data_IF_361431836178
#
_entry.id   IF_361431836178
#
_cell.length_a   1.000
_cell.length_b   1.000
_cell.length_c   1.000
_cell.angle_alpha   90.00
_cell.angle_beta   90.00
_cell.angle_gamma   90.00
#
_symmetry.space_group_name_H-M   'P 1'
#
loop_
_entity.id
_entity.type
_entity.pdbx_description
1 polymer ?
#
# COMPACT_ATOMS: atom_id res chain seq x y z
N UNK A 1 -9.45 -22.73 -7.70
CA UNK A 1 -8.05 -22.83 -9.17
C UNK A 1 -8.81 -23.52 -10.19
N UNK A 2 -8.68 -22.96 -11.81
CA UNK A 2 -8.91 -23.37 -12.84
C UNK A 2 -8.70 -25.06 -12.72
N UNK A 3 -9.33 -26.28 -12.58
CA UNK A 3 -8.56 -27.45 -12.67
C UNK A 3 -8.25 -27.78 -14.54
N UNK A 4 -7.48 -29.15 -14.15
CA UNK A 4 -6.94 -29.51 -15.24
C UNK A 4 -8.55 -29.15 -16.73
N UNK A 5 -9.20 -29.88 -16.76
CA UNK A 5 -10.31 -30.32 -17.50
C UNK A 5 -11.13 -29.12 -18.06
N UNK A 6 -11.06 -27.88 -17.63
CA UNK A 6 -11.22 -26.51 -18.20
C UNK A 6 -10.43 -25.92 -18.70
N UNK A 7 -8.98 -26.53 -18.52
CA UNK A 7 -7.83 -26.00 -18.96
C UNK A 7 -7.82 -26.27 -20.06
N UNK A 8 -8.12 -27.43 -20.72
CA UNK A 8 -7.76 -28.54 -21.53
C UNK A 8 -9.26 -28.30 -22.66
N UNK A 9 -10.39 -28.06 -21.86
CA UNK A 9 -11.47 -27.42 -22.86
C UNK A 9 -10.88 -26.22 -23.29
N UNK A 10 -10.54 -24.93 -22.49
CA UNK A 10 -10.48 -24.23 -23.32
C UNK A 10 -9.14 -23.56 -24.12
N UNK A 11 -8.47 -24.76 -24.19
CA UNK A 11 -7.20 -24.94 -25.18
C UNK A 11 -7.66 -25.97 -26.80
N UNK A 12 -8.60 -26.00 -26.56
CA UNK A 12 -9.32 -26.60 -27.86
C UNK A 12 -9.76 -25.19 -28.60
N UNK A 13 -9.91 -24.20 -28.32
CA UNK A 13 -9.96 -23.29 -28.67
C UNK A 13 -8.79 -22.42 -29.54
N UNK A 14 -8.42 -21.98 -31.05
CA UNK A 14 -7.56 -22.14 -31.51
C UNK A 14 -6.57 -20.56 -30.74
N UNK A 15 -8.18 -19.68 -30.48
CA UNK A 15 -7.42 -18.55 -29.75
C UNK A 15 -6.88 -18.10 -28.75
N UNK A 16 -6.97 -19.67 -27.72
CA UNK A 16 -6.52 -19.76 -26.38
C UNK A 16 -5.68 -20.79 -26.15
N UNK A 17 -4.61 -21.20 -27.71
CA UNK A 17 -3.56 -22.05 -27.22
C UNK A 17 -2.65 -21.91 -26.40
N UNK A 18 -2.02 -20.49 -26.76
CA UNK A 18 -0.87 -19.91 -26.14
C UNK A 18 -0.99 -18.84 -24.78
N UNK A 19 -2.15 -19.38 -24.66
CA UNK A 19 -2.94 -18.39 -23.44
C UNK A 19 -2.66 -18.55 -21.84
N UNK A 20 -2.64 -17.86 -20.89
CA UNK A 20 -2.05 -18.25 -19.32
C UNK A 20 -3.51 -17.66 -18.54
N UNK A 21 -4.22 -18.74 -17.61
CA UNK A 21 -5.38 -18.85 -17.22
C UNK A 21 -5.13 -18.36 -15.74
N UNK A 22 -5.46 -17.14 -15.29
CA UNK A 22 -5.33 -16.89 -13.84
C UNK A 22 -6.78 -16.60 -13.20
N UNK A 23 -7.60 -17.48 -12.93
CA UNK A 23 -9.08 -17.48 -12.72
C UNK A 23 -9.51 -19.06 -12.26
N UNK A 24 -10.42 -18.98 -11.67
CA UNK A 24 -11.37 -20.12 -11.44
C UNK A 24 -12.17 -20.71 -11.44
N UNK A 25 -12.96 -21.67 -11.63
CA UNK A 25 -13.52 -22.91 -12.24
C UNK A 25 -14.83 -22.28 -12.75
N UNK A 26 -15.55 -20.90 -12.17
CA UNK A 26 -17.14 -20.54 -12.23
C UNK A 26 -17.28 -19.94 -13.78
N UNK A 27 -16.01 -19.51 -14.12
CA UNK A 27 -15.95 -17.97 -15.29
C UNK A 27 -15.74 -19.35 -15.80
N UNK A 28 -14.87 -20.23 -16.20
CA UNK A 28 -14.23 -21.45 -17.49
C UNK A 28 -15.30 -20.98 -18.63
N UNK A 29 -16.43 -21.46 -18.35
CA UNK A 29 -17.54 -21.50 -18.91
C UNK A 29 -17.76 -19.96 -20.00
N UNK A 30 -17.75 -19.18 -19.49
CA UNK A 30 -17.82 -17.72 -19.63
C UNK A 30 -16.34 -17.35 -20.60
N UNK A 31 -15.61 -17.78 -20.64
CA UNK A 31 -14.67 -17.19 -20.98
C UNK A 31 -14.66 -18.18 -22.71
N UNK A 32 -15.05 -19.85 -22.39
CA UNK A 32 -15.28 -20.36 -23.76
C UNK A 32 -16.00 -19.72 -24.43
N UNK A 33 -17.25 -19.31 -24.41
CA UNK A 33 -17.99 -18.69 -25.10
C UNK A 33 -17.59 -17.57 -25.45
N UNK A 34 -16.88 -16.36 -24.64
CA UNK A 34 -16.27 -15.17 -25.01
C UNK A 34 -14.96 -16.03 -26.07
N UNK A 35 -14.74 -16.53 -26.58
CA UNK A 35 -13.56 -17.34 -27.34
C UNK A 35 -14.20 -17.94 -28.53
N UNK A 36 -15.13 -18.34 -28.20
CA UNK A 36 -15.82 -18.85 -29.26
C UNK A 36 -16.76 -17.55 -30.16
N UNK A 37 -17.52 -16.78 -29.67
CA UNK A 37 -17.88 -15.73 -30.07
C UNK A 37 -17.02 -14.78 -30.96
N UNK A 38 -15.67 -14.71 -30.32
CA UNK A 38 -14.46 -13.66 -31.40
C UNK A 38 -13.75 -14.88 -32.12
N UNK A 39 -13.87 -15.49 -32.13
CA UNK A 39 -13.29 -16.87 -33.39
C UNK A 39 -14.18 -16.66 -34.45
N UNK A 40 -15.77 -17.04 -34.35
CA UNK A 40 -16.72 -16.58 -34.92
C UNK A 40 -16.62 -15.74 -35.89
N UNK A 41 -16.77 -14.36 -35.19
CA UNK A 41 -16.57 -13.17 -35.45
C UNK A 41 -15.25 -13.05 -36.76
N UNK A 42 -13.98 -13.14 -36.19
CA UNK A 42 -12.96 -13.21 -37.06
C UNK A 42 -13.55 -13.91 -38.44
N UNK A 43 -14.04 -15.11 -38.53
CA UNK A 43 -14.22 -15.94 -39.32
C UNK A 43 -15.33 -15.52 -40.56
N UNK A 44 -16.48 -14.94 -39.93
CA UNK A 44 -17.16 -14.57 -40.98
C UNK A 44 -16.90 -12.99 -41.22
N UNK A 45 -15.76 -12.08 -40.68
CA UNK A 45 -15.44 -11.06 -40.96
C UNK A 45 -13.87 -11.39 -42.13
N UNK A 46 -13.38 -12.58 -42.16
CA UNK A 46 -12.35 -12.89 -42.88
C UNK A 46 -10.80 -12.09 -42.53
N UNK A 47 -10.85 -12.03 -40.84
CA UNK A 47 -10.09 -11.25 -40.19
C UNK A 47 -9.31 -12.30 -39.36
N UNK A 48 -7.73 -12.26 -39.19
CA UNK A 48 -7.28 -12.96 -38.38
C UNK A 48 -7.58 -13.06 -36.65
N UNK A 49 -7.49 -14.10 -36.22
CA UNK A 49 -7.73 -14.25 -34.45
C UNK A 49 -6.69 -12.78 -33.69
N UNK A 50 -7.72 -12.27 -32.71
CA UNK A 50 -6.76 -11.40 -31.97
C UNK A 50 -5.15 -12.52 -31.17
N UNK A 51 -4.26 -11.20 -30.94
CA UNK A 51 -3.48 -11.57 -29.93
C UNK A 51 -3.88 -11.73 -28.47
N UNK A 52 -4.74 -12.98 -27.62
CA UNK A 52 -4.52 -13.06 -26.00
C UNK A 52 -3.27 -12.82 -24.99
N UNK A 53 -2.96 -12.13 -24.74
CA UNK A 53 -1.52 -12.46 -23.77
C UNK A 53 -2.13 -12.92 -22.27
N UNK A 54 -3.46 -12.94 -22.01
CA UNK A 54 -3.22 -13.26 -20.71
C UNK A 54 -5.16 -13.06 -20.30
N UNK A 55 -5.62 -13.89 -19.22
CA UNK A 55 -7.03 -13.78 -19.03
C UNK A 55 -6.58 -14.08 -17.59
N UNK A 56 -7.08 -13.02 -16.78
CA UNK A 56 -7.27 -13.56 -15.16
C UNK A 56 -8.19 -12.80 -14.31
N UNK A 57 -8.13 -13.09 -12.98
CA UNK A 57 -9.40 -12.34 -11.81
C UNK A 57 -8.40 -11.04 -11.80
N UNK A 58 -9.02 -9.55 -12.05
CA UNK A 58 -8.53 -8.43 -10.94
C UNK A 58 -9.88 -7.79 -10.63
N UNK A 59 -10.01 -7.64 -8.96
CA UNK A 59 -10.76 -6.73 -8.41
C UNK A 59 -12.14 -7.56 -8.61
N UNK A 60 -12.19 -8.61 -8.38
CA UNK A 60 -13.78 -9.57 -8.33
C UNK A 60 -14.30 -9.43 -10.06
N UNK A 61 -13.58 -8.99 -10.91
CA UNK A 61 -14.08 -9.51 -12.50
C UNK A 61 -12.54 -9.97 -13.46
N UNK A 62 -13.31 -10.39 -14.26
CA UNK A 62 -12.65 -11.21 -15.39
C UNK A 62 -11.60 -9.77 -16.21
N UNK A 63 -10.46 -9.71 -16.18
CA UNK A 63 -9.19 -9.17 -16.94
C UNK A 63 -9.44 -10.13 -18.37
N UNK A 64 -9.74 -9.58 -19.46
CA UNK A 64 -9.26 -10.37 -20.54
C UNK A 64 -8.07 -9.27 -21.41
N UNK A 65 -7.05 -9.92 -21.53
CA UNK A 65 -5.62 -8.90 -22.52
C UNK A 65 -5.78 -9.18 -23.93
N UNK A 66 -5.78 -8.67 -24.56
CA UNK A 66 -5.75 -8.90 -25.76
C UNK A 66 -5.30 -7.65 -26.93
N UNK A 67 -4.73 -7.77 -27.90
CA UNK A 67 -4.56 -6.82 -28.96
C UNK A 67 -4.49 -7.07 -30.55
N UNK A 68 -4.67 -6.52 -30.88
CA UNK A 68 -5.29 -6.43 -32.91
C UNK A 68 -4.03 -5.94 -33.60
N UNK A 69 -2.76 -6.07 -32.93
CA UNK A 69 -1.39 -5.78 -33.62
C UNK A 69 -0.60 -6.59 -34.53
N UNK A 70 -1.26 -7.65 -34.77
CA UNK A 70 -1.10 -9.10 -35.54
C UNK A 70 -1.05 -8.61 -36.93
N UNK A 71 -2.26 -8.32 -37.36
CA UNK A 71 -3.18 -7.61 -38.57
C UNK A 71 -4.10 -6.37 -38.74
N UNK A 72 -3.65 -6.01 -39.90
CA UNK A 72 -5.28 -4.83 -39.98
C UNK A 72 -6.24 -5.47 -39.67
N UNK A 73 -7.04 -4.74 -38.59
CA UNK A 73 -8.40 -5.35 -38.56
C UNK A 73 -9.07 -3.81 -38.87
N UNK A 74 -10.50 -4.44 -39.47
CA UNK A 74 -11.61 -3.10 -39.66
C UNK A 74 -11.79 -2.88 -38.28
N UNK A 75 -11.80 -1.44 -37.77
CA UNK A 75 -12.71 -0.61 -37.07
C UNK A 75 -14.08 -1.02 -36.42
N UNK A 76 -14.64 -1.48 -37.59
CA UNK A 76 -15.76 -1.91 -36.88
C UNK A 76 -15.60 -3.67 -36.02
N UNK A 77 -14.77 -4.61 -36.34
CA UNK A 77 -14.17 -5.76 -35.89
C UNK A 77 -13.85 -5.84 -34.36
N UNK A 78 -13.08 -4.60 -34.40
CA UNK A 78 -12.43 -4.31 -33.35
C UNK A 78 -13.29 -3.69 -32.75
N UNK A 79 -14.14 -2.73 -32.24
CA UNK A 79 -15.24 -2.62 -31.46
C UNK A 79 -16.08 -3.40 -31.08
N UNK A 80 -16.71 -4.66 -32.12
CA UNK A 80 -17.22 -5.57 -31.99
C UNK A 80 -16.28 -6.34 -31.03
N UNK A 81 -15.03 -7.01 -31.21
CA UNK A 81 -14.35 -7.81 -30.09
C UNK A 81 -14.65 -7.37 -28.71
N UNK A 82 -14.01 -5.69 -28.86
CA UNK A 82 -14.35 -4.85 -27.44
C UNK A 82 -15.50 -5.38 -26.99
N UNK A 83 -16.47 -5.33 -27.53
CA UNK A 83 -17.94 -5.40 -26.77
C UNK A 83 -18.46 -6.72 -26.29
N UNK A 84 -17.70 -7.36 -27.54
CA UNK A 84 -17.54 -9.03 -26.86
C UNK A 84 -17.11 -9.25 -25.11
N UNK A 85 -15.85 -8.53 -25.28
CA UNK A 85 -15.31 -8.55 -24.09
C UNK A 85 -15.59 -8.11 -22.75
N UNK A 86 -16.00 -6.67 -22.89
CA UNK A 86 -16.84 -5.68 -22.18
C UNK A 86 -17.83 -6.87 -21.43
N UNK A 87 -18.56 -7.17 -22.43
CA UNK A 87 -19.80 -8.39 -21.85
C UNK A 87 -19.98 -9.44 -20.99
N UNK A 88 -18.65 -9.77 -21.65
CA UNK A 88 -17.66 -11.09 -20.47
C UNK A 88 -17.57 -10.20 -19.44
N UNK A 89 -16.59 -9.50 -19.30
CA UNK A 89 -16.33 -8.78 -17.83
C UNK A 89 -17.44 -8.27 -16.77
N UNK A 90 -18.41 -7.38 -17.85
CA UNK A 90 -19.78 -7.23 -16.94
C UNK A 90 -20.54 -8.47 -16.37
N UNK A 91 -20.84 -9.48 -17.05
CA UNK A 91 -21.28 -11.27 -16.93
C UNK A 91 -20.38 -11.20 -15.56
N UNK A 92 -19.00 -11.25 -15.81
CA UNK A 92 -18.16 -12.08 -14.72
C UNK A 92 -18.21 -11.31 -13.14
N UNK A 93 -18.68 -9.81 -12.95
CA UNK A 93 -18.58 -9.18 -11.91
C UNK A 93 -20.10 -9.81 -11.21
N UNK A 94 -20.55 -10.72 -11.67
CA UNK A 94 -22.26 -10.97 -10.83
C UNK A 94 -22.18 -12.37 -11.50
N UNK A 95 -20.97 -13.31 -11.22
CA UNK A 95 -20.78 -14.36 -11.26
C UNK A 95 -19.94 -15.01 -10.11
N UNK A 96 -20.13 -16.07 -9.37
CA UNK A 96 -19.29 -16.90 -8.38
C UNK A 96 -18.04 -17.16 -9.25
N UNK A 97 -16.77 -16.85 -8.47
CA UNK A 97 -15.53 -17.26 -9.11
C UNK A 97 -15.45 -18.66 -8.97
N UNK A 98 -15.85 -19.05 -8.11
CA UNK A 98 -16.10 -20.51 -7.81
C UNK A 98 -16.86 -21.67 -8.00
N UNK A 99 -18.02 -21.40 -8.58
CA UNK A 99 -19.65 -22.40 -9.13
C UNK A 99 -20.04 -21.09 -9.81
N UNK A 100 -20.94 -21.35 -10.90
CA UNK A 100 -21.66 -20.47 -12.06
C UNK A 100 -23.47 -19.90 -11.17
N UNK A 101 -23.14 -20.25 -10.07
CA UNK A 101 -24.57 -19.50 -9.22
C UNK A 101 -23.89 -17.72 -9.46
N UNK A 102 -24.90 -16.88 -9.31
CA UNK A 102 -24.85 -15.13 -8.84
C UNK A 102 -24.06 -15.08 -7.87
N UNK A 103 -23.42 -14.35 -7.80
CA UNK A 103 -22.41 -13.95 -6.70
C UNK A 103 -22.21 -12.39 -6.60
N UNK A 104 -21.93 -11.89 -5.68
CA UNK A 104 -21.61 -10.54 -5.03
C UNK A 104 -20.69 -9.98 -4.82
N UNK A 105 -19.87 -8.98 -4.98
CA UNK A 105 -18.82 -8.36 -4.65
C UNK A 105 -18.24 -8.25 -3.66
N UNK A 106 -17.48 -9.39 -2.71
CA UNK A 106 -17.11 -8.88 -1.77
C UNK A 106 -15.49 -8.85 -1.10
N UNK A 107 -15.61 -8.45 -0.17
CA UNK A 107 -13.52 -8.36 0.50
C UNK A 107 -13.63 -9.14 1.37
N UNK A 108 -12.67 -9.75 1.44
CA UNK A 108 -11.75 -11.06 2.56
C UNK A 108 -10.39 -10.16 2.94
N UNK A 109 -9.85 -9.24 3.70
CA UNK A 109 -8.50 -8.58 4.59
C UNK A 109 -7.82 -7.84 3.01
N UNK A 110 -8.94 -7.34 2.63
CA UNK A 110 -8.44 -6.58 1.21
C UNK A 110 -7.94 -6.71 -0.36
N UNK A 111 -8.56 -8.34 0.01
CA UNK A 111 -8.91 -9.32 -1.25
C UNK A 111 -9.87 -9.38 -1.89
N UNK A 112 -10.02 -8.48 -3.22
CA UNK A 112 -11.47 -8.45 -3.37
C UNK A 112 -12.26 -9.66 -4.67
N UNK A 113 -13.02 -9.84 -4.77
CA UNK A 113 -13.30 -11.48 -5.36
C UNK A 113 -15.43 -11.36 -5.48
N UNK A 114 -15.93 -11.84 -6.49
CA UNK A 114 -16.81 -12.38 -6.74
C UNK A 114 -17.62 -13.58 -6.20
N UNK A 115 -18.51 -13.93 -5.29
CA UNK A 115 -18.94 -14.82 -4.60
C UNK A 115 -20.33 -15.36 -3.81
N UNK A 116 -21.00 -16.54 -4.44
CA UNK A 116 -21.93 -16.84 -3.81
C UNK A 116 -21.88 -16.80 -2.57
N UNK A 117 -23.07 -16.87 -1.29
CA UNK A 117 -23.38 -17.18 0.03
C UNK A 117 -22.51 -18.22 0.40
N UNK A 118 -22.35 -19.44 -0.36
CA UNK A 118 -21.85 -20.61 -0.06
C UNK A 118 -20.44 -20.52 -0.47
N UNK A 119 -19.81 -19.61 -0.97
CA UNK A 119 -18.35 -19.55 -1.36
C UNK A 119 -17.47 -17.99 -0.40
N UNK A 120 -18.71 -17.27 0.13
CA UNK A 120 -18.28 -16.19 0.99
C UNK A 120 -17.16 -16.07 2.06
N UNK A 121 -16.58 -17.03 2.41
CA UNK A 121 -16.01 -17.59 3.61
C UNK A 121 -15.91 -16.64 4.61
N UNK A 122 -15.52 -15.89 5.37
CA UNK A 122 -15.47 -14.71 6.12
C UNK A 122 -15.68 -13.19 5.50
N UNK A 123 -15.63 -13.08 4.65
CA UNK A 123 -15.72 -12.07 3.67
C UNK A 123 -17.24 -10.76 3.92
N UNK A 124 -16.79 -9.60 3.86
CA UNK A 124 -17.92 -8.90 4.31
C UNK A 124 -18.55 -8.63 2.60
N UNK A 125 -19.40 -8.39 2.27
CA UNK A 125 -20.02 -6.93 1.08
C UNK A 125 -18.94 -5.99 0.54
N UNK A 126 -19.17 -5.28 -0.33
CA UNK A 126 -18.75 -4.19 -0.95
C UNK A 126 -19.00 -2.77 -0.20
N UNK A 127 -20.26 -2.65 0.24
CA UNK A 127 -20.96 -1.59 0.91
C UNK A 127 -20.63 -2.06 2.33
N UNK A 128 -20.35 -2.97 2.85
CA UNK A 128 -20.28 -3.18 4.04
C UNK A 128 -18.20 -2.76 4.04
N UNK A 129 -17.48 -3.20 3.20
CA UNK A 129 -16.35 -2.57 3.62
C UNK A 129 -16.38 -1.35 3.23
N UNK A 130 -17.14 -0.21 2.44
CA UNK A 130 -17.04 1.55 2.30
C UNK A 130 -17.47 1.75 3.54
N UNK A 131 -18.27 1.31 4.02
CA UNK A 131 -18.88 1.71 5.82
C UNK A 131 -17.46 1.69 6.80
N UNK A 132 -17.39 0.70 7.17
CA UNK A 132 -15.87 0.12 7.77
C UNK A 132 -14.45 1.14 7.00
N UNK A 133 -14.27 1.79 6.05
CA UNK A 133 -12.95 2.08 5.38
C UNK A 133 -13.60 3.55 5.79
N UNK A 134 -15.00 4.14 5.67
CA UNK A 134 -15.20 5.52 6.00
C UNK A 134 -14.89 5.54 7.53
N UNK A 135 -15.40 5.06 8.52
CA UNK A 135 -15.54 4.78 10.02
C UNK A 135 -14.08 5.24 10.15
N UNK A 136 -12.95 3.99 9.63
CA UNK A 136 -11.60 3.96 9.92
C UNK A 136 -10.78 5.18 9.33
N UNK A 137 -10.83 6.03 8.32
CA UNK A 137 -11.05 7.16 7.95
C UNK A 137 -10.99 8.81 8.98
N UNK A 138 -12.46 8.72 9.41
CA UNK A 138 -12.88 9.65 10.11
C UNK A 138 -12.16 9.44 11.50
N UNK A 139 -11.91 7.37 12.21
CA UNK A 139 -11.07 7.63 13.57
C UNK A 139 -9.81 8.37 13.28
N UNK A 140 -9.21 8.37 12.11
CA UNK A 140 -7.67 8.46 12.06
C UNK A 140 -7.65 10.04 11.59
N UNK A 141 -8.75 10.54 11.33
CA UNK A 141 -8.55 12.19 11.00
C UNK A 141 -8.73 12.68 12.48
N UNK A 142 -9.77 12.30 13.58
CA UNK A 142 -10.28 12.42 15.01
C UNK A 142 -9.09 12.20 15.66
N UNK A 143 -8.12 11.03 15.50
CA UNK A 143 -6.79 11.00 16.49
C UNK A 143 -5.66 11.95 16.11
N UNK A 144 -5.76 12.50 14.54
CA UNK A 144 -4.95 13.73 13.97
C UNK A 144 -5.53 15.08 14.34
N UNK A 145 -6.34 15.55 14.95
CA UNK A 145 -7.11 16.50 15.70
C UNK A 145 -6.85 16.22 16.98
N UNK A 146 -7.10 15.17 17.83
CA UNK A 146 -6.48 15.37 19.20
C UNK A 146 -4.81 15.69 19.08
N UNK A 147 -3.92 15.75 18.20
CA UNK A 147 -2.76 15.77 18.48
C UNK A 147 -2.55 17.40 19.38
N UNK A 148 -2.04 17.43 20.47
CA UNK A 148 -1.30 18.63 21.41
C UNK A 148 -1.29 19.98 20.23
N UNK A 149 -2.19 20.96 20.34
CA UNK A 149 -1.42 21.99 19.30
C UNK A 149 -0.16 22.28 19.69
N UNK A 150 0.66 21.86 18.33
CA UNK A 150 2.22 22.24 18.64
C UNK A 150 2.14 23.69 18.32
N UNK A 151 2.74 24.66 18.92
CA UNK A 151 3.51 25.83 18.62
C UNK A 151 5.07 25.80 18.69
N UNK A 152 5.27 26.45 17.60
CA UNK A 152 6.52 26.56 16.94
C UNK A 152 7.52 27.04 18.10
N UNK A 153 8.35 26.98 18.95
CA UNK A 153 9.41 27.36 19.91
C UNK A 153 9.74 29.00 18.74
N UNK A 154 9.29 30.06 19.24
CA UNK A 154 9.89 31.26 18.41
C UNK A 154 11.30 31.42 18.83
N UNK A 155 12.50 31.21 17.73
CA UNK A 155 13.82 31.43 17.70
C UNK A 155 14.30 32.86 17.53
N UNK A 156 13.29 33.63 18.15
CA UNK A 156 13.93 34.96 17.68
C UNK A 156 14.45 35.75 19.01
N UNK A 157 14.85 34.67 19.75
CA UNK A 157 15.81 34.97 21.38
C UNK A 157 17.00 34.99 21.18
N UNK A 158 17.66 34.72 20.24
CA UNK A 158 19.12 34.17 19.73
C UNK A 158 19.63 35.70 19.06
N UNK A 159 20.11 36.59 19.53
CA UNK A 159 20.35 37.70 18.98
C UNK A 159 21.41 37.66 17.90
N UNK A 160 22.39 37.01 18.18
CA UNK A 160 24.03 36.35 17.23
C UNK A 160 23.43 35.65 16.07
N UNK A 161 23.64 36.28 14.58
CA UNK A 161 23.17 35.63 13.52
C UNK A 161 24.26 34.00 13.27
N UNK A 162 25.83 34.23 13.85
CA UNK A 162 27.02 33.51 13.70
C UNK A 162 26.26 32.07 14.81
N UNK A 163 25.75 32.44 15.80
CA UNK A 163 25.33 31.57 16.71
C UNK A 163 24.43 30.48 16.44
N UNK A 164 22.95 31.60 15.56
CA UNK A 164 22.20 30.75 14.84
C UNK A 164 22.34 29.66 13.86
N UNK A 165 23.40 30.31 13.36
CA UNK A 165 23.88 29.51 11.90
C UNK A 165 24.51 28.11 12.65
N UNK A 166 25.65 28.36 13.25
CA UNK A 166 26.36 27.31 13.77
C UNK A 166 25.36 26.22 14.60
N UNK A 167 24.15 26.72 15.48
CA UNK A 167 23.34 26.14 16.18
C UNK A 167 22.28 25.10 14.58
N UNK A 168 22.00 25.78 13.49
CA UNK A 168 21.41 25.16 12.29
C UNK A 168 22.19 23.77 11.88
N UNK A 169 23.44 24.11 11.55
CA UNK A 169 24.49 23.30 11.18
C UNK A 169 24.53 22.19 11.88
N UNK A 170 24.24 22.31 13.58
CA UNK A 170 24.11 20.90 14.28
C UNK A 170 23.30 20.79 14.56
N UNK A 171 21.72 21.05 14.63
CA UNK A 171 20.48 20.21 14.01
C UNK A 171 19.89 19.51 13.25
N UNK A 172 20.80 19.82 12.29
CA UNK A 172 20.31 19.45 10.78
C UNK A 172 19.98 18.30 10.47
N UNK A 173 20.63 17.09 11.44
CA UNK A 173 21.00 15.71 11.63
C UNK A 173 19.46 15.29 12.50
N UNK A 174 18.68 16.34 12.92
CA UNK A 174 17.27 15.41 13.31
C UNK A 174 16.21 15.99 12.58
N UNK A 175 16.78 16.87 11.26
CA UNK A 175 15.30 17.13 10.32
C UNK A 175 14.94 15.32 9.79
N UNK A 176 15.58 14.43 10.25
CA UNK A 176 15.02 12.87 9.61
C UNK A 176 14.20 11.92 10.19
N UNK A 177 14.17 13.25 11.57
CA UNK A 177 12.40 12.88 12.52
C UNK A 177 11.31 13.94 12.25
N UNK A 178 11.71 15.51 11.71
CA UNK A 178 11.02 16.28 10.85
C UNK A 178 9.78 15.64 10.21
N UNK A 179 10.20 14.67 8.96
CA UNK A 179 8.93 14.04 8.00
C UNK A 179 7.89 14.10 8.76
N UNK A 180 7.52 12.90 9.85
CA UNK A 180 6.74 11.81 10.96
C UNK A 180 6.05 13.12 11.37
N UNK A 181 5.72 14.28 11.86
CA UNK A 181 5.50 15.48 12.41
C UNK A 181 4.96 16.62 12.14
N UNK A 182 5.69 17.36 11.07
CA UNK A 182 5.70 18.75 10.31
C UNK A 182 6.02 19.39 11.79
N UNK A 183 7.33 19.12 12.50
CA UNK A 183 8.20 19.49 13.70
C UNK A 183 8.95 20.22 12.77
N UNK A 184 10.32 21.07 13.26
CA UNK A 184 11.15 21.52 13.22
C UNK A 184 12.42 20.74 13.58
N UNK A 185 13.49 20.90 13.34
CA UNK A 185 14.92 20.20 13.90
C UNK A 185 15.21 20.71 15.48
N UNK A 186 14.71 22.22 15.36
CA UNK A 186 15.00 23.23 16.31
C UNK A 186 14.24 22.46 17.56
N UNK A 187 13.53 22.35 17.14
CA UNK A 187 12.08 21.98 18.14
C UNK A 187 12.71 21.03 18.94
N UNK A 188 12.87 19.61 18.16
CA UNK A 188 13.50 18.39 18.14
C UNK A 188 14.67 19.07 19.45
N UNK A 189 15.51 19.61 19.09
CA UNK A 189 16.83 19.71 20.27
C UNK A 189 16.26 20.55 21.00
N UNK A 190 15.48 21.27 21.15
CA UNK A 190 15.12 21.88 22.35
C UNK A 190 14.58 20.98 23.64
N UNK A 191 13.11 20.56 23.08
CA UNK A 191 12.75 19.30 24.04
C UNK A 191 13.66 18.30 24.73
N UNK A 192 14.50 17.58 23.80
CA UNK A 192 15.48 17.06 23.75
C UNK A 192 16.48 17.36 25.58
N UNK A 193 16.65 18.86 25.19
CA UNK A 193 17.29 19.58 26.16
C UNK A 193 16.46 19.77 27.57
N UNK A 194 15.06 19.70 26.97
CA UNK A 194 14.05 20.94 28.53
C UNK A 194 13.48 19.86 28.90
N UNK A 195 13.30 18.58 28.44
CA UNK A 195 12.56 17.82 28.62
C UNK A 195 10.86 18.40 28.54
N UNK A 196 10.82 19.63 28.08
CA UNK A 196 9.23 20.25 27.95
C UNK A 196 8.52 19.72 26.68
N UNK A 197 7.69 18.91 26.91
CA UNK A 197 6.87 18.54 25.50
C UNK A 197 5.32 18.91 25.73
N UNK A 198 5.27 20.05 26.55
CA UNK A 198 3.73 20.49 26.60
C UNK A 198 3.19 21.25 25.72
N UNK A 199 3.78 21.50 24.55
CA UNK A 199 3.55 21.99 23.37
C UNK A 199 3.95 21.39 22.32
N UNK A 200 4.58 20.32 22.61
CA UNK A 200 4.90 19.11 21.04
C UNK A 200 4.02 17.68 20.80
N UNK A 201 3.86 17.55 19.33
CA UNK A 201 2.98 17.00 18.97
C UNK A 201 3.57 14.81 19.47
N UNK A 202 4.39 15.19 20.21
CA UNK A 202 4.67 13.92 20.87
C UNK A 202 5.35 14.16 21.97
N UNK A 203 5.45 12.91 22.89
CA UNK A 203 5.83 12.96 24.45
C UNK A 203 7.52 12.53 24.08
N UNK A 204 8.07 13.41 25.25
CA UNK A 204 9.55 13.33 25.12
C UNK A 204 10.07 12.15 25.21
N UNK A 205 9.39 10.92 25.54
CA UNK A 205 9.89 9.68 25.65
C UNK A 205 9.68 8.74 24.23
N UNK A 206 8.68 9.10 23.51
CA UNK A 206 8.58 8.84 22.06
C UNK A 206 9.70 9.61 21.47
N UNK A 207 9.76 10.98 21.32
CA UNK A 207 10.86 11.59 20.67
C UNK A 207 12.54 10.91 21.05
N UNK A 208 12.78 10.51 22.42
CA UNK A 208 13.73 10.16 22.25
C UNK A 208 14.57 8.59 21.48
N UNK A 209 12.96 7.49 21.88
CA UNK A 209 13.31 6.51 20.83
C UNK A 209 13.17 6.63 19.69
N UNK A 210 12.32 7.62 19.00
CA UNK A 210 12.68 7.74 17.53
C UNK A 210 13.99 8.73 17.08
N UNK A 211 14.78 9.76 18.33
CA UNK A 211 16.02 10.00 17.87
C UNK A 211 17.23 8.59 17.37
N UNK A 212 17.35 7.55 18.68
CA UNK A 212 17.66 6.82 18.47
C UNK A 212 17.86 5.48 17.39
N UNK A 213 16.15 5.82 16.67
CA UNK A 213 16.05 4.99 16.04
C UNK A 213 16.42 5.24 14.37
N UNK A 214 16.44 6.78 14.11
CA UNK A 214 17.03 7.30 13.11
C UNK A 214 18.21 8.30 12.70
N UNK A 215 18.96 9.10 14.12
CA UNK A 215 19.76 9.16 14.26
C UNK A 215 21.42 8.78 14.47
N UNK A 216 22.10 8.70 14.01
CA UNK A 216 23.72 7.87 13.95
C UNK A 216 24.25 8.59 15.69
N UNK A 217 24.99 7.46 16.22
CA UNK A 217 25.77 7.77 17.50
C UNK A 217 26.87 8.91 17.53
N UNK A 218 27.38 9.35 15.82
CA UNK A 218 28.45 10.26 15.39
C UNK A 218 27.64 11.76 15.76
N UNK A 219 26.52 11.61 15.23
CA UNK A 219 25.67 12.61 14.68
C UNK A 219 25.27 13.47 16.21
N UNK A 220 24.83 12.32 17.08
CA UNK A 220 24.37 12.66 18.19
C UNK A 220 25.44 13.17 19.24
N UNK A 221 26.88 12.69 19.11
CA UNK A 221 28.02 13.21 19.89
C UNK A 221 28.55 14.47 19.43
N UNK A 222 28.25 14.90 17.90
CA UNK A 222 28.68 16.15 17.44
C UNK A 222 27.58 17.11 18.47
N UNK A 223 26.41 17.06 18.58
CA UNK A 223 25.24 18.03 19.15
C UNK A 223 25.06 18.07 20.38
N UNK A 224 25.54 17.18 21.03
CA UNK A 224 25.12 16.88 22.72
C UNK A 224 26.71 16.40 23.45
N UNK A 225 26.87 16.90 24.78
CA UNK A 225 27.74 16.73 25.58
C UNK A 225 27.59 15.28 26.15
N UNK A 226 28.42 14.66 26.36
CA UNK A 226 28.33 13.34 27.32
C UNK A 226 27.35 13.29 28.22
N UNK A 227 27.68 14.41 29.06
CA UNK A 227 26.67 14.78 30.18
C UNK A 227 25.52 14.61 29.67
N UNK A 228 24.90 15.40 28.98
CA UNK A 228 23.79 15.87 28.04
C UNK A 228 23.16 14.37 27.60
N UNK A 229 23.36 13.22 26.87
CA UNK A 229 23.67 12.10 26.57
C UNK A 229 22.84 11.40 27.68
N UNK A 230 23.73 11.36 28.73
CA UNK A 230 23.35 11.12 30.04
C UNK A 230 22.15 10.63 30.44
N UNK A 231 21.97 12.37 30.22
CA UNK A 231 20.55 12.76 30.86
C UNK A 231 19.56 12.58 30.27
N UNK A 232 19.38 12.74 28.83
CA UNK A 232 19.18 12.31 27.60
C UNK A 232 18.43 10.52 27.99
N UNK A 233 19.00 9.63 28.23
CA UNK A 233 19.26 8.05 27.60
C UNK A 233 19.40 7.28 28.34
N UNK A 234 19.91 7.87 29.69
CA UNK A 234 20.54 6.51 31.02
C UNK A 234 19.39 6.08 31.55
N UNK A 235 18.07 5.92 31.14
CA UNK A 235 16.82 5.34 31.80
C UNK A 235 15.91 4.31 30.40
N UNK A 236 17.12 4.69 29.26
CA UNK A 236 16.42 4.25 28.00
C UNK A 236 16.50 2.42 28.70
N UNK A 237 15.23 1.81 28.19
CA UNK A 237 15.65 0.42 27.94
C UNK A 237 15.86 -0.67 27.11
N UNK A 238 17.05 -1.18 27.59
CA UNK A 238 18.42 -1.74 26.59
C UNK A 238 17.28 -2.59 25.22
N UNK A 239 16.26 -3.46 26.19
CA UNK A 239 15.12 -4.20 25.45
C UNK A 239 14.55 -3.78 24.46
N UNK A 240 14.20 -2.62 24.40
CA UNK A 240 13.15 -1.45 23.19
C UNK A 240 14.34 -0.84 22.14
N UNK A 241 15.99 -1.49 22.56
CA UNK A 241 16.44 -1.25 21.11
C UNK A 241 16.88 -2.39 20.29
N UNK A 242 16.93 -2.37 18.82
CA UNK A 242 17.06 -3.15 18.19
C UNK A 242 18.55 -3.39 17.39
N UNK A 243 19.40 -2.27 17.25
CA UNK A 243 20.32 -2.06 17.01
C UNK A 243 21.44 -2.19 17.72
N UNK A 244 22.42 -2.76 17.22
CA UNK A 244 23.36 -3.11 18.18
C UNK A 244 24.70 -2.43 18.77
N UNK A 245 25.08 -1.53 17.76
CA UNK A 245 25.94 0.00 17.69
C UNK A 245 24.95 0.98 19.15
N UNK A 246 23.75 0.93 18.72
CA UNK A 246 22.78 1.47 20.03
C UNK A 246 22.70 0.94 21.02
N UNK A 247 22.93 -0.19 21.16
CA UNK A 247 22.62 -1.01 22.24
C UNK A 247 24.19 -0.60 22.85
N UNK A 248 25.27 -0.95 22.20
CA UNK A 248 26.56 -0.54 23.30
C UNK A 248 26.52 0.67 23.65
N UNK A 249 26.22 2.19 22.60
CA UNK A 249 26.57 3.36 23.34
C UNK A 249 25.32 3.62 24.35
N UNK A 250 24.01 3.12 24.53
CA UNK A 250 23.90 3.22 25.40
C UNK A 250 24.50 1.90 26.94
N UNK A 251 25.19 1.09 26.75
CA UNK A 251 25.67 1.04 27.71
C UNK A 251 26.62 1.49 28.27
N UNK A 252 26.99 2.28 27.45
CA UNK A 252 28.44 2.87 27.62
C UNK A 252 28.24 4.24 28.76
N UNK A 253 26.82 4.58 28.19
CA UNK A 253 26.52 5.91 28.79
C UNK A 253 25.90 5.52 30.35
N UNK A 254 25.57 3.84 30.38
CA UNK A 254 25.12 3.70 31.90
C UNK A 254 26.39 2.90 32.81
N UNK A 255 27.47 3.21 32.33
CA UNK A 255 28.33 2.67 32.76
C UNK A 255 29.17 3.75 33.57
N UNK A 256 29.04 5.31 33.12
CA UNK A 256 29.16 6.27 33.91
C UNK A 256 28.82 6.61 35.12
#
# INVERSE_FOLDING_TARGET
MLNSENREKLKELEIFKKVAFEFKMGWADLVYELGKDIQELCELTNCELPMIQQIKEKMGTLRFYYNTLNSPYPQIVEKSIRALVDKAVLKSANICEECVRFGELRVDKGYWFVSCDEHKRNSITAEEWKELDKKQREALENEQINKKPYKPLKFEEIKSPILKRKIMEKVACFEAICWDYEIRAVDVYNILRTKDDTDFPISYDVLRKKVLKYISVDNLKKVFTDEQLIEIFSDTSLRTIRNPEKKDFIKELKKV
#
